data_IF_589296697804
#
_entry.id   IF_589296697804
#
_cell.length_a   1.000
_cell.length_b   1.000
_cell.length_c   1.000
_cell.angle_alpha   90.00
_cell.angle_beta   90.00
_cell.angle_gamma   90.00
#
_symmetry.space_group_name_H-M   'P 1'
#
loop_
_entity.id
_entity.type
_entity.pdbx_description
1 polymer ?
#
# COMPACT_ATOMS: atom_id res chain seq x y z
N UNK A 1 -5.63 -23.58 -0.17
CA UNK A 1 -5.95 -23.66 -0.93
C UNK A 1 -5.98 -23.45 -2.50
N UNK A 2 -5.36 -23.65 -3.28
CA UNK A 2 -5.18 -22.94 -4.51
C UNK A 2 -6.11 -23.08 -5.65
N UNK A 3 -7.21 -22.50 -5.51
CA UNK A 3 -8.01 -22.77 -6.27
C UNK A 3 -7.93 -22.25 -8.04
N UNK A 4 -6.86 -21.94 -8.02
CA UNK A 4 -6.42 -21.40 -9.46
C UNK A 4 -5.29 -22.95 -10.07
N UNK A 5 -5.00 -23.75 -9.39
CA UNK A 5 -3.88 -24.38 -9.24
C UNK A 5 -3.65 -24.85 -10.99
N UNK A 6 -2.39 -24.69 -11.49
CA UNK A 6 -2.08 -24.93 -13.00
C UNK A 6 -2.64 -24.18 -13.87
N UNK A 7 -3.80 -23.13 -13.51
CA UNK A 7 -4.18 -22.12 -14.62
C UNK A 7 -3.02 -21.10 -14.86
N UNK A 8 -3.09 -20.35 -15.43
CA UNK A 8 -2.52 -19.37 -15.73
C UNK A 8 -3.14 -18.26 -16.50
N UNK A 9 -2.80 -17.14 -16.39
CA UNK A 9 -3.76 -15.86 -16.91
C UNK A 9 -2.49 -14.87 -18.07
N UNK A 10 -3.00 -14.40 -18.95
CA UNK A 10 -1.80 -13.26 -19.73
C UNK A 10 -3.18 -12.31 -20.12
N UNK A 11 -1.95 -11.23 -20.72
CA UNK A 11 -3.12 -9.81 -20.72
C UNK A 11 -2.92 -8.87 -19.87
N UNK A 12 -3.28 -7.34 -20.48
CA UNK A 12 -2.72 -6.73 -19.31
C UNK A 12 -4.77 -6.11 -19.03
N UNK A 13 -4.98 -6.15 -17.45
CA UNK A 13 -6.29 -4.82 -17.04
C UNK A 13 -6.21 -3.86 -17.49
N UNK A 14 -5.58 -3.14 -18.11
CA UNK A 14 -5.47 -1.71 -19.82
C UNK A 14 -5.80 -0.69 -18.79
N UNK A 15 -5.59 -0.72 -17.60
CA UNK A 15 -5.36 0.78 -16.36
C UNK A 15 -4.25 0.66 -15.78
N UNK A 16 -3.68 1.62 -16.23
CA UNK A 16 -1.91 1.93 -16.22
C UNK A 16 -1.52 1.56 -14.90
N UNK A 17 -2.14 1.95 -13.86
CA UNK A 17 -2.21 2.17 -12.50
C UNK A 17 -2.22 0.85 -11.81
N UNK A 18 -2.94 -0.56 -11.86
CA UNK A 18 -3.74 -1.36 -11.31
C UNK A 18 -2.78 -2.76 -12.34
N UNK A 19 -1.90 -2.62 -13.46
CA UNK A 19 -1.20 -3.67 -14.00
C UNK A 19 -0.37 -3.76 -13.47
N UNK A 20 -0.41 -5.48 -12.76
CA UNK A 20 0.83 -5.78 -11.64
C UNK A 20 2.11 -6.14 -12.71
N UNK A 21 3.57 -6.58 -12.19
CA UNK A 21 4.81 -6.54 -12.06
C UNK A 21 4.98 -7.29 -13.35
N UNK A 22 3.43 -8.73 -13.61
CA UNK A 22 3.98 -9.50 -14.19
C UNK A 22 3.08 -9.20 -15.77
N UNK A 23 2.11 -8.38 -15.63
CA UNK A 23 1.25 -7.77 -16.66
C UNK A 23 1.98 -6.74 -17.86
N UNK A 24 3.17 -5.76 -16.83
CA UNK A 24 3.90 -4.83 -17.68
C UNK A 24 5.13 -5.74 -18.38
N UNK A 25 5.63 -6.72 -18.18
CA UNK A 25 6.52 -7.84 -18.28
C UNK A 25 6.30 -8.33 -19.65
N UNK A 26 4.36 -9.02 -19.31
CA UNK A 26 3.75 -9.81 -20.42
C UNK A 26 4.20 -11.32 -20.11
N UNK A 27 4.71 -11.49 -18.43
CA UNK A 27 4.59 -13.13 -18.58
C UNK A 27 3.39 -13.06 -18.09
N UNK A 28 2.99 -14.68 -17.99
CA UNK A 28 1.82 -15.16 -17.23
C UNK A 28 1.47 -14.93 -15.66
N UNK A 29 0.46 -14.74 -15.33
CA UNK A 29 0.17 -14.37 -13.87
C UNK A 29 -0.78 -15.42 -13.24
N UNK A 30 -1.23 -14.95 -12.28
CA UNK A 30 -1.96 -15.96 -11.44
C UNK A 30 -2.71 -14.76 -10.04
N UNK A 31 -2.00 -15.36 -8.88
CA UNK A 31 -2.39 -14.64 -7.66
C UNK A 31 -1.45 -12.98 -7.74
N UNK A 32 -0.57 -13.06 -8.12
CA UNK A 32 0.37 -12.00 -8.21
C UNK A 32 -0.60 -10.53 -7.89
N UNK A 33 -1.35 -10.38 -9.32
CA UNK A 33 -2.54 -9.21 -8.86
C UNK A 33 -3.20 -8.87 -7.19
N UNK A 34 -2.67 -9.64 -6.69
CA UNK A 34 -3.58 -9.62 -5.23
C UNK A 34 -2.24 -8.93 -4.49
N UNK A 35 -1.35 -9.33 -4.57
CA UNK A 35 -0.21 -9.10 -4.07
C UNK A 35 0.70 -7.86 -4.44
N UNK A 36 0.11 -7.13 -5.57
CA UNK A 36 0.36 -6.08 -6.38
C UNK A 36 -0.84 -5.11 -5.44
N UNK A 37 -2.11 -5.40 -5.74
CA UNK A 37 -3.23 -4.95 -5.27
C UNK A 37 -2.83 -4.48 -3.44
N UNK A 38 -2.46 -5.06 -2.84
CA UNK A 38 -2.20 -4.73 -1.34
C UNK A 38 -0.76 -4.02 -1.17
N UNK A 39 0.17 -4.15 -2.03
CA UNK A 39 1.30 -2.78 -1.74
C UNK A 39 0.53 -1.66 -2.32
N UNK A 40 0.00 -1.86 -3.07
CA UNK A 40 -0.61 -0.36 -3.94
C UNK A 40 -1.59 -0.02 -2.56
N UNK A 41 -2.38 -0.50 -2.32
CA UNK A 41 -3.04 -0.62 -0.99
C UNK A 41 -2.64 0.34 -0.02
N UNK A 42 -1.62 -0.21 0.82
CA UNK A 42 -0.65 0.01 1.80
C UNK A 42 0.35 1.18 0.97
N UNK A 43 0.58 1.33 0.12
CA UNK A 43 1.39 2.33 -0.31
C UNK A 43 -0.01 4.18 -0.18
N UNK A 44 -1.31 4.00 -0.85
CA UNK A 44 -1.96 4.84 -0.24
C UNK A 44 -2.48 4.99 1.11
N UNK A 45 -2.50 3.90 1.88
CA UNK A 45 -2.81 3.84 3.71
C UNK A 45 -1.39 4.80 3.96
N UNK A 46 0.12 4.76 3.73
CA UNK A 46 1.27 5.12 3.84
C UNK A 46 1.74 6.07 3.45
N UNK A 47 0.88 7.03 2.10
CA UNK A 47 1.85 7.88 1.48
C UNK A 47 0.47 9.01 0.94
N UNK A 48 -0.97 8.44 1.25
CA UNK A 48 -2.57 9.20 0.75
C UNK A 48 -2.16 9.69 -0.58
N UNK A 49 -1.05 8.32 -1.64
CA UNK A 49 -1.33 8.49 -3.19
C UNK A 49 -1.02 7.46 -3.21
N UNK A 50 -1.96 7.14 -4.95
CA UNK A 50 -1.52 5.60 -5.63
C UNK A 50 -0.02 5.56 -5.70
N UNK A 51 0.30 4.37 -5.36
CA UNK A 51 1.48 4.20 -5.78
C UNK A 51 2.05 4.15 -7.57
N UNK A 52 3.23 4.31 -7.72
CA UNK A 52 3.90 4.24 -8.92
C UNK A 52 5.08 3.42 -9.16
N UNK A 53 4.93 2.52 -9.96
CA UNK A 53 5.96 1.49 -9.84
C UNK A 53 6.50 1.85 -11.10
N UNK A 54 8.08 1.72 -10.59
CA UNK A 54 9.33 1.85 -11.52
C UNK A 54 9.70 0.81 -11.18
N UNK A 55 10.12 0.37 -12.94
CA UNK A 55 11.27 -0.80 -12.71
C UNK A 55 12.66 -0.16 -12.85
N UNK A 56 13.77 -0.81 -12.37
CA UNK A 56 15.02 -0.17 -12.53
C UNK A 56 15.62 -1.45 -11.82
N UNK A 57 16.78 -1.51 -13.26
CA UNK A 57 17.90 -2.76 -13.32
C UNK A 57 17.13 -4.03 -13.31
N UNK A 58 16.00 -4.13 -14.01
CA UNK A 58 15.17 -5.64 -13.93
C UNK A 58 14.38 -5.62 -12.23
N UNK A 59 14.34 -4.47 -11.75
CA UNK A 59 14.07 -4.99 -10.56
C UNK A 59 12.72 -3.71 -10.37
N UNK A 60 11.32 -4.15 -9.80
CA UNK A 60 10.23 -2.81 -9.76
C UNK A 60 9.99 -3.10 -8.34
N UNK A 61 10.10 -1.56 -7.99
CA UNK A 61 9.86 -0.17 -6.72
C UNK A 61 9.03 0.47 -6.95
N UNK A 62 8.70 0.67 -5.80
CA UNK A 62 7.54 1.76 -5.64
C UNK A 62 8.38 3.24 -5.78
N UNK A 63 7.91 4.25 -6.68
CA UNK A 63 8.71 5.21 -7.11
C UNK A 63 8.63 6.31 -5.57
N UNK A 64 9.89 6.68 -5.28
CA UNK A 64 10.17 7.77 -3.86
C UNK A 64 10.27 6.66 -2.99
N UNK A 65 11.44 7.00 -1.33
CA UNK A 65 11.31 6.24 -0.56
C UNK A 65 10.70 6.95 0.23
N UNK A 66 9.98 5.75 0.43
CA UNK A 66 8.77 5.54 1.78
C UNK A 66 9.32 6.37 2.93
N UNK A 67 8.21 7.98 3.28
CA UNK A 67 9.12 9.18 4.07
C UNK A 67 9.22 8.84 5.14
N UNK A 68 10.03 8.36 6.04
CA UNK A 68 10.46 8.35 7.26
C UNK A 68 9.49 8.70 8.98
N UNK A 69 9.30 9.68 8.12
CA UNK A 69 7.71 10.92 9.13
C UNK A 69 6.65 9.93 8.56
N UNK A 70 5.49 9.29 9.39
CA UNK A 70 4.53 8.83 8.56
C UNK A 70 3.63 9.99 8.14
N UNK A 71 2.27 9.91 7.36
CA UNK A 71 1.40 10.45 6.71
C UNK A 71 1.34 11.73 7.37
N UNK A 72 1.58 12.80 6.96
CA UNK A 72 1.47 13.95 7.30
C UNK A 72 -0.21 14.93 7.22
N UNK A 73 -0.86 13.72 6.39
CA UNK A 73 -2.22 14.48 5.83
C UNK A 73 -2.97 13.19 5.78
N UNK A 74 -3.77 12.29 6.14
CA UNK A 74 -4.51 11.30 5.66
C UNK A 74 -5.93 12.46 5.11
N UNK A 75 -6.38 12.41 4.01
CA UNK A 75 -7.68 12.91 3.37
C UNK A 75 -8.45 12.00 3.19
N UNK A 76 -9.52 11.80 3.74
CA UNK A 76 -10.76 11.13 3.66
C UNK A 76 -11.36 12.00 2.41
N UNK A 77 -12.12 11.52 1.25
CA UNK A 77 -12.12 12.09 0.10
C UNK A 77 -14.34 12.44 1.15
N UNK A 78 -14.19 13.17 1.65
CA UNK A 78 -16.14 14.09 2.07
C UNK A 78 -16.56 13.61 0.64
N UNK A 79 -17.63 13.05 0.36
CA UNK A 79 -18.88 13.15 -0.75
C UNK A 79 -18.48 14.19 -1.67
N UNK A 80 -18.13 13.94 -2.78
CA UNK A 80 -18.23 15.35 -3.61
C UNK A 80 -18.24 14.16 -4.74
N UNK A 81 -19.42 13.66 -5.50
CA UNK A 81 -20.18 13.62 -6.84
C UNK A 81 -20.07 14.79 -7.69
N UNK A 82 -18.78 14.88 -8.72
CA UNK A 82 -18.00 14.07 -9.20
C UNK A 82 -16.52 13.55 -8.51
N UNK A 83 -15.84 13.07 -8.94
CA UNK A 83 -14.62 12.84 -8.26
C UNK A 83 -13.56 13.72 -8.92
N UNK A 84 -12.87 14.57 -8.05
CA UNK A 84 -12.14 15.95 -8.43
C UNK A 84 -10.66 15.30 -9.00
N UNK A 85 -10.61 16.11 -10.23
CA UNK A 85 -9.17 16.41 -11.27
C UNK A 85 -8.64 16.00 -10.62
N UNK A 86 -7.34 15.94 -10.64
CA UNK A 86 -5.50 15.53 -9.84
C UNK A 86 -5.32 16.83 -9.60
N UNK A 87 -5.56 18.15 -10.33
CA UNK A 87 -5.23 19.85 -9.96
C UNK A 87 -6.30 20.16 -8.96
N UNK A 88 -7.54 19.42 -8.56
CA UNK A 88 -8.50 20.01 -7.17
C UNK A 88 -7.88 19.51 -6.63
N UNK A 89 -7.54 18.20 -6.01
CA UNK A 89 -6.75 17.18 -5.07
C UNK A 89 -5.56 18.03 -3.61
N UNK A 90 -4.89 19.19 -4.77
CA UNK A 90 -4.05 20.14 -4.04
C UNK A 90 -4.44 21.54 -3.04
N UNK A 91 -5.52 21.77 -4.12
CA UNK A 91 -6.35 23.20 -3.77
C UNK A 91 -7.14 22.96 -2.61
N UNK A 92 -7.66 22.08 -1.59
CA UNK A 92 -8.65 21.77 -0.68
C UNK A 92 -8.67 22.48 0.78
N UNK A 93 -6.68 22.84 0.94
CA UNK A 93 -6.37 23.80 2.19
C UNK A 93 -6.48 23.18 3.58
N UNK A 94 -6.74 21.44 3.74
CA UNK A 94 -7.37 21.22 5.40
C UNK A 94 -6.35 20.20 5.66
N UNK A 95 -5.60 20.73 5.94
CA UNK A 95 -3.80 19.78 6.35
C UNK A 95 -4.35 19.38 7.49
N UNK A 96 -4.08 18.10 7.83
CA UNK A 96 -4.64 16.89 9.01
C UNK A 96 -3.18 16.98 9.61
N UNK A 97 -2.91 17.50 10.57
CA UNK A 97 -1.58 17.51 11.34
C UNK A 97 -2.18 16.04 12.45
N UNK A 98 -1.64 14.99 12.41
CA UNK A 98 -1.43 13.91 13.77
C UNK A 98 -0.39 15.04 14.62
N UNK A 99 -0.36 15.04 15.40
CA UNK A 99 0.11 15.23 16.71
C UNK A 99 1.63 14.97 16.36
N UNK A 100 2.36 15.77 16.40
CA UNK A 100 4.12 15.44 15.52
C UNK A 100 4.92 14.64 16.77
N UNK A 101 4.47 14.11 17.64
CA UNK A 101 5.19 13.06 18.62
C UNK A 101 4.82 11.25 17.98
N UNK A 102 3.34 11.44 17.25
CA UNK A 102 3.11 10.01 16.94
C UNK A 102 4.02 9.68 15.56
N UNK A 103 5.04 10.92 14.66
CA UNK A 103 5.31 10.62 13.57
C UNK A 103 6.68 10.41 13.34
N UNK A 104 7.38 10.12 14.23
CA UNK A 104 8.35 10.33 14.32
C UNK A 104 9.40 9.17 13.90
N UNK A 105 8.72 7.61 13.51
CA UNK A 105 9.43 6.78 12.65
C UNK A 105 7.58 5.68 12.41
N UNK A 106 8.07 5.83 11.10
CA UNK A 106 7.20 4.34 10.83
C UNK A 106 8.06 3.11 10.48
N UNK A 107 7.48 2.49 12.22
CA UNK A 107 8.10 1.42 13.12
C UNK A 107 8.25 0.34 12.14
N UNK A 108 7.48 -0.26 11.14
CA UNK A 108 7.07 -1.51 10.20
C UNK A 108 7.43 -0.69 8.86
N UNK A 109 8.31 0.55 8.71
CA UNK A 109 8.76 0.66 7.62
C UNK A 109 10.24 0.15 6.25
N UNK A 110 10.64 -0.70 7.47
CA UNK A 110 11.68 -1.75 7.14
C UNK A 110 11.39 -3.20 6.61
N UNK A 111 9.98 -3.43 7.31
CA UNK A 111 9.32 -4.79 6.82
C UNK A 111 8.20 -4.52 6.04
N UNK A 112 8.06 -3.03 5.56
CA UNK A 112 6.88 -3.01 4.28
C UNK A 112 7.64 -2.84 3.07
N UNK A 113 8.88 -2.06 3.06
CA UNK A 113 10.44 -1.96 2.12
C UNK A 113 10.38 -2.91 1.58
N UNK A 114 10.38 -4.32 2.65
CA UNK A 114 11.17 -5.71 2.09
C UNK A 114 10.16 -6.64 1.53
N UNK A 115 8.33 -5.96 2.24
CA UNK A 115 7.65 -6.86 1.24
C UNK A 115 7.12 -6.67 0.15
N UNK A 116 7.37 -5.30 -0.02
CA UNK A 116 6.77 -4.43 -1.50
C UNK A 116 8.03 -5.30 -2.44
N UNK A 117 9.06 -4.65 -2.03
CA UNK A 117 10.23 -5.38 -3.21
C UNK A 117 9.84 -6.98 -3.56
N UNK A 118 9.48 -7.39 -2.45
CA UNK A 118 9.23 -9.50 -2.31
C UNK A 118 7.77 -9.31 -3.35
N UNK A 119 6.98 -8.73 -2.91
CA UNK A 119 5.85 -8.95 -3.69
C UNK A 119 6.01 -8.05 -5.32
N UNK A 120 6.46 -7.28 -4.98
CA UNK A 120 6.66 -6.50 -6.54
C UNK A 120 7.47 -7.23 -7.40
N UNK A 121 8.41 -8.28 -6.87
CA UNK A 121 9.37 -9.36 -7.87
C UNK A 121 8.71 -10.49 -7.82
N UNK A 122 7.66 -11.07 -8.10
CA UNK A 122 7.44 -12.76 -7.86
C UNK A 122 8.39 -13.20 -9.13
N UNK A 123 9.15 -14.51 -8.95
CA UNK A 123 9.79 -14.87 -10.20
C UNK A 123 8.66 -15.65 -11.11
N UNK A 124 7.97 -16.33 -11.04
CA UNK A 124 6.86 -17.35 -11.65
C UNK A 124 5.54 -17.33 -10.60
N UNK A 125 5.07 -18.13 -10.99
CA UNK A 125 3.22 -18.36 -10.97
C UNK A 125 3.76 -19.63 -9.54
N UNK A 126 4.31 -20.09 -9.50
CA UNK A 126 4.92 -21.56 -8.49
C UNK A 126 5.91 -20.94 -7.19
N UNK A 127 6.61 -19.97 -7.83
CA UNK A 127 7.24 -19.36 -6.29
C UNK A 127 6.88 -18.10 -5.53
N UNK A 128 5.60 -18.10 -5.02
CA UNK A 128 4.80 -17.46 -4.42
C UNK A 128 5.04 -16.86 -3.16
N UNK A 129 5.70 -15.85 -2.46
CA UNK A 129 5.79 -15.16 -1.54
C UNK A 129 4.67 -15.99 -0.23
N UNK A 130 5.31 -16.37 0.85
CA UNK A 130 4.15 -16.46 2.02
C UNK A 130 3.26 -15.23 2.97
N UNK A 131 2.05 -14.85 2.78
CA UNK A 131 1.46 -14.27 3.72
C UNK A 131 1.61 -14.30 4.44
N UNK A 132 1.63 -15.65 4.93
CA UNK A 132 1.56 -15.75 6.80
C UNK A 132 2.96 -15.64 7.19
N UNK A 133 4.37 -15.06 6.07
CA UNK A 133 5.75 -14.45 6.56
C UNK A 133 5.32 -12.93 7.02
N UNK A 134 4.30 -12.72 6.29
CA UNK A 134 4.35 -11.18 6.59
C UNK A 134 3.43 -10.41 7.63
N UNK A 135 2.61 -11.54 7.82
CA UNK A 135 1.11 -11.48 9.02
C UNK A 135 2.07 -11.56 9.94
N UNK A 136 3.37 -12.77 10.27
CA UNK A 136 3.77 -12.87 11.26
C UNK A 136 4.54 -11.65 11.77
N UNK A 137 5.34 -10.43 10.36
CA UNK A 137 6.03 -9.88 10.70
C UNK A 137 5.28 -8.69 11.40
N UNK A 138 4.56 -7.88 10.71
CA UNK A 138 3.48 -6.98 10.77
C UNK A 138 2.89 -7.05 12.54
N UNK A 139 2.26 -8.37 12.50
CA UNK A 139 1.89 -8.88 14.25
C UNK A 139 2.86 -8.59 15.44
N UNK A 140 4.43 -8.85 14.88
CA UNK A 140 5.41 -8.80 15.70
C UNK A 140 5.33 -7.13 15.83
N UNK A 141 5.83 -6.37 14.98
CA UNK A 141 5.80 -5.04 15.07
C UNK A 141 4.71 -4.66 15.33
N UNK A 142 3.31 -4.59 15.11
CA UNK A 142 1.84 -4.22 15.82
C UNK A 142 2.25 -4.78 17.31
N UNK A 143 2.26 -5.60 18.08
CA UNK A 143 2.67 -6.19 19.49
C UNK A 143 3.39 -5.36 20.51
N UNK A 144 4.49 -5.47 20.03
CA UNK A 144 5.74 -4.51 20.45
C UNK A 144 5.39 -3.24 20.59
N UNK A 145 4.63 -2.33 19.85
CA UNK A 145 4.18 -1.24 19.83
C UNK A 145 2.51 -0.76 19.78
N UNK A 146 1.83 -1.78 20.05
CA UNK A 146 0.64 -1.23 20.32
C UNK A 146 0.52 -0.73 21.69
N UNK A 147 -0.54 0.59 21.49
CA UNK A 147 -0.60 1.42 22.50
C UNK A 147 -2.64 1.69 22.35
N UNK A 148 -3.22 1.00 23.29
CA UNK A 148 -4.54 1.01 23.73
C UNK A 148 -5.20 2.36 23.68
N UNK A 149 -4.17 3.23 24.14
CA UNK A 149 -4.40 4.49 24.74
C UNK A 149 -4.82 5.06 23.10
N UNK A 150 -3.61 5.31 22.52
CA UNK A 150 -3.57 5.87 21.13
C UNK A 150 -3.83 5.50 19.89
N UNK A 151 -4.59 4.11 20.25
CA UNK A 151 -5.67 3.46 19.38
C UNK A 151 -6.88 4.29 19.24
N UNK A 152 -7.61 4.12 20.88
CA UNK A 152 -8.42 4.82 21.21
C UNK A 152 -8.77 6.45 20.92
N UNK A 153 -7.85 6.86 20.93
CA UNK A 153 -7.99 8.69 20.39
C UNK A 153 -7.86 8.17 19.08
N UNK A 154 -7.05 7.59 18.22
CA UNK A 154 -7.15 7.58 16.54
C UNK A 154 -9.14 7.53 16.09
N UNK A 155 -8.93 6.66 16.79
CA UNK A 155 -10.68 6.14 16.62
C UNK A 155 -11.25 6.86 16.97
N UNK A 156 -11.11 8.11 17.79
CA UNK A 156 -12.19 9.17 18.76
C UNK A 156 -12.17 9.91 17.21
N UNK A 157 -11.35 10.41 17.18
CA UNK A 157 -10.06 11.06 16.17
C UNK A 157 -10.99 10.69 14.78
N UNK A 158 -11.23 9.51 14.32
CA UNK A 158 -11.31 9.25 12.81
C UNK A 158 -13.37 9.63 12.69
N UNK A 159 -13.98 9.02 13.80
CA UNK A 159 -15.61 8.86 14.39
C UNK A 159 -15.71 10.68 14.31
N UNK A 160 -15.21 11.57 14.71
CA UNK A 160 -15.57 13.29 15.01
C UNK A 160 -15.62 13.62 13.76
N UNK A 161 -15.03 12.91 12.20
CA UNK A 161 -15.30 13.81 11.25
C UNK A 161 -16.42 12.49 10.21
N UNK A 162 -16.86 11.82 10.81
CA UNK A 162 -17.96 10.83 10.40
C UNK A 162 -19.06 11.70 10.79
N UNK A 163 -20.40 12.44 10.09
CA UNK A 163 -21.24 13.02 10.05
C UNK A 163 -22.50 12.66 10.77
#
# INVERSE_FOLDING_TARGET
MRVLAGHTFTGRAGTEKFDCSEMLDGRPWTYQTDYFGYVGTLHVFIQGKYAEIVKQNGIFKVNGSMKRSGLKNFVLLKNSSPLPTVNEFQKSGMSFSFTAEVFRRLAVREVLEATFIEFLNIPDCEHMPSWDVVIHKMEKEFGARFSPMEWRQAVARFNSFIP
#
